data_IF_176427731859
#
_entry.id   IF_176427731859
#
_cell.length_a   1.000
_cell.length_b   1.000
_cell.length_c   1.000
_cell.angle_alpha   90.00
_cell.angle_beta   90.00
_cell.angle_gamma   90.00
#
_symmetry.space_group_name_H-M   'P 1'
#
loop_
_entity.id
_entity.type
_entity.pdbx_description
1 polymer ?
#
# COMPACT_ATOMS: atom_id res chain seq x y z
N UNK A 1 -7.16 13.10 2.27
CA UNK A 1 -7.21 12.02 1.78
C UNK A 1 -8.00 10.49 2.27
N UNK A 2 -7.34 10.46 3.65
CA UNK A 2 -7.31 9.17 4.17
C UNK A 2 -9.08 9.31 4.74
N UNK A 3 -9.66 10.42 5.35
CA UNK A 3 -10.92 10.50 5.19
C UNK A 3 -11.82 10.03 4.24
N UNK A 4 -11.65 11.09 2.57
CA UNK A 4 -12.41 10.76 1.67
C UNK A 4 -12.10 9.26 1.90
N UNK A 5 -11.23 8.01 1.90
CA UNK A 5 -11.52 7.28 1.54
C UNK A 5 -12.15 6.00 2.29
N UNK A 6 -12.30 6.52 3.88
CA UNK A 6 -13.07 5.88 3.94
C UNK A 6 -14.37 6.03 3.69
N UNK A 7 -15.24 7.30 3.36
CA UNK A 7 -16.31 7.67 3.08
C UNK A 7 -16.49 6.51 1.87
N UNK A 8 -15.43 6.67 0.57
CA UNK A 8 -15.51 5.12 -0.37
C UNK A 8 -15.54 3.68 0.10
N UNK A 9 -14.75 3.45 1.58
CA UNK A 9 -15.12 2.26 1.79
C UNK A 9 -16.28 1.92 2.74
N UNK A 10 -17.11 3.05 3.49
CA UNK A 10 -18.58 3.07 3.94
C UNK A 10 -19.48 2.67 3.48
N UNK A 11 -19.29 3.66 1.88
CA UNK A 11 -19.97 3.50 0.88
C UNK A 11 -20.27 1.96 0.25
N UNK A 12 -19.12 1.57 -0.03
CA UNK A 12 -19.38 0.21 -0.53
C UNK A 12 -19.84 -1.37 0.32
N UNK A 13 -19.41 -0.68 1.72
CA UNK A 13 -19.86 -1.51 2.80
C UNK A 13 -21.17 -1.60 3.87
N UNK A 14 -22.38 -0.47 2.85
CA UNK A 14 -22.91 0.15 3.46
C UNK A 14 -23.25 0.49 4.76
N UNK A 15 -21.81 1.14 5.40
CA UNK A 15 -21.81 1.38 6.43
C UNK A 15 -22.20 3.18 6.63
N UNK A 16 -22.75 3.90 7.70
CA UNK A 16 -23.24 5.36 7.47
C UNK A 16 -21.79 6.13 7.13
N UNK A 17 -22.34 7.51 6.86
CA UNK A 17 -20.91 8.01 6.69
C UNK A 17 -20.38 9.06 7.70
N UNK A 18 -19.34 9.17 8.03
CA UNK A 18 -18.51 9.93 8.87
C UNK A 18 -18.57 11.41 8.14
N UNK A 19 -18.57 12.27 9.26
CA UNK A 19 -18.40 13.82 8.47
C UNK A 19 -16.66 13.53 7.98
N UNK A 20 -15.90 14.24 6.80
CA UNK A 20 -14.70 14.17 7.04
C UNK A 20 -13.76 15.07 7.90
N UNK A 21 -14.39 15.91 8.32
CA UNK A 21 -14.18 17.46 10.05
C UNK A 21 -13.96 16.57 10.49
N UNK A 22 -15.26 15.55 11.03
CA UNK A 22 -15.27 14.94 12.34
C UNK A 22 -14.26 13.58 12.54
N UNK A 23 -14.04 13.23 11.37
CA UNK A 23 -13.27 12.22 11.45
C UNK A 23 -11.61 12.63 11.53
N UNK A 24 -10.98 14.01 11.58
CA UNK A 24 -9.90 14.14 11.14
C UNK A 24 -9.75 15.06 12.43
N UNK A 25 -11.07 15.53 13.33
CA UNK A 25 -10.85 15.96 14.45
C UNK A 25 -10.83 15.11 15.54
N UNK A 26 -11.63 14.09 15.38
CA UNK A 26 -11.25 12.75 16.50
C UNK A 26 -9.61 11.92 16.44
N UNK A 27 -9.40 12.04 15.40
CA UNK A 27 -7.93 11.66 15.53
C UNK A 27 -6.93 13.25 15.86
N UNK A 28 -6.87 14.22 15.70
CA UNK A 28 -6.44 14.98 16.66
C UNK A 28 -6.18 14.82 18.02
N UNK A 29 -7.79 14.92 18.08
CA UNK A 29 -8.26 14.61 19.72
C UNK A 29 -7.46 13.59 20.20
N UNK A 30 -7.37 12.26 19.84
CA UNK A 30 -6.84 11.38 20.63
C UNK A 30 -5.37 11.54 20.16
N UNK A 31 -4.92 12.25 19.25
CA UNK A 31 -3.00 12.00 19.43
C UNK A 31 -2.51 12.91 19.90
N UNK A 32 -3.66 14.21 20.01
CA UNK A 32 -3.45 15.41 21.71
C UNK A 32 -3.24 14.66 23.09
N UNK A 33 -4.24 13.96 23.04
CA UNK A 33 -4.56 13.41 24.38
C UNK A 33 -3.26 12.21 24.90
N UNK A 34 -2.69 11.85 23.65
CA UNK A 34 -1.71 10.34 23.48
C UNK A 34 0.11 11.04 23.35
N UNK A 35 -0.24 12.40 22.94
CA UNK A 35 1.58 12.93 22.83
C UNK A 35 2.67 12.11 23.25
N UNK A 36 2.69 12.04 24.60
CA UNK A 36 3.81 11.24 25.36
C UNK A 36 3.71 10.21 24.54
N UNK A 37 3.04 8.93 24.07
CA UNK A 37 3.17 8.45 23.11
C UNK A 37 3.79 8.41 22.18
N UNK A 38 3.81 8.69 21.64
CA UNK A 38 4.78 9.59 20.45
C UNK A 38 6.25 8.95 20.59
N UNK A 39 6.66 8.36 19.97
CA UNK A 39 8.32 7.67 20.12
C UNK A 39 9.33 9.36 19.34
N UNK A 40 10.59 9.44 20.03
CA UNK A 40 11.49 10.28 19.64
C UNK A 40 12.24 9.52 18.90
N UNK A 41 12.98 8.25 18.98
CA UNK A 41 14.37 7.45 18.74
C UNK A 41 14.05 7.81 16.85
N UNK A 42 15.08 7.63 15.96
CA UNK A 42 15.31 7.49 14.51
C UNK A 42 14.59 6.34 13.71
N UNK A 43 13.73 6.91 13.23
CA UNK A 43 12.96 5.73 12.06
C UNK A 43 11.22 5.41 12.99
N UNK A 44 10.89 5.84 13.94
CA UNK A 44 9.69 5.31 14.85
C UNK A 44 8.46 6.18 14.19
N UNK A 45 7.56 6.30 14.59
CA UNK A 45 6.65 6.82 14.19
C UNK A 45 5.31 6.20 15.69
N UNK A 46 4.35 7.54 15.47
CA UNK A 46 3.23 6.74 15.76
C UNK A 46 2.25 6.35 14.93
N UNK A 47 1.57 5.18 15.02
CA UNK A 47 1.18 4.56 14.00
C UNK A 47 -0.84 4.81 14.43
N UNK A 48 -1.19 5.46 13.51
CA UNK A 48 -2.74 5.45 14.17
C UNK A 48 -3.44 4.54 13.43
N UNK A 49 -4.49 4.01 13.92
CA UNK A 49 -5.14 3.27 13.16
C UNK A 49 -6.93 3.61 13.19
N UNK A 50 -7.80 4.62 12.56
CA UNK A 50 -8.97 4.94 12.95
C UNK A 50 -9.85 3.49 12.35
N UNK A 51 -11.11 2.78 12.67
CA UNK A 51 -11.32 1.24 12.24
C UNK A 51 -12.66 1.67 12.66
N UNK A 52 -13.53 0.82 12.03
CA UNK A 52 -15.37 0.62 12.22
C UNK A 52 -15.38 -0.71 12.36
N UNK A 53 -16.09 -1.71 13.27
CA UNK A 53 -16.93 -2.24 13.49
C UNK A 53 -18.33 -2.18 13.48
N UNK A 54 -18.70 -3.49 13.05
CA UNK A 54 -20.77 -3.43 13.22
C UNK A 54 -20.94 -4.61 14.68
N UNK A 55 -21.92 -3.07 15.34
CA UNK A 55 -21.88 -3.98 16.69
C UNK A 55 -23.61 -4.49 16.94
N UNK A 56 -24.33 -5.05 15.92
CA UNK A 56 -25.76 -5.83 15.90
C UNK A 56 -25.20 -7.27 16.32
N UNK A 57 -26.20 -7.74 17.22
CA UNK A 57 -26.04 -9.01 17.55
C UNK A 57 -27.23 -9.75 16.79
N UNK A 58 -26.89 -9.90 15.69
CA UNK A 58 -27.22 -10.15 14.32
C UNK A 58 -26.80 -11.49 13.65
N UNK A 59 -27.46 -12.32 13.24
CA UNK A 59 -26.66 -13.35 12.52
C UNK A 59 -27.15 -13.79 10.79
N UNK A 60 -28.16 -12.95 10.11
CA UNK A 60 -28.12 -12.62 9.11
C UNK A 60 -27.34 -12.00 8.19
N UNK A 61 -27.18 -11.82 6.97
CA UNK A 61 -26.46 -11.00 6.04
C UNK A 61 -27.15 -9.84 5.73
N UNK A 62 -27.10 -8.89 6.50
CA UNK A 62 -27.40 -7.61 6.35
C UNK A 62 -26.49 -6.74 7.10
N UNK A 63 -27.01 -5.39 6.51
CA UNK A 63 -25.94 -4.05 6.83
C UNK A 63 -26.80 -3.56 8.02
N UNK A 64 -25.91 -3.61 9.11
CA UNK A 64 -25.70 -3.63 10.68
C UNK A 64 -26.52 -2.24 10.83
N UNK A 65 -27.39 -1.86 12.35
CA UNK A 65 -27.98 -0.74 12.53
C UNK A 65 -26.89 -0.08 13.13
N UNK A 66 -26.07 -0.86 14.08
CA UNK A 66 -25.42 0.03 14.59
C UNK A 66 -23.83 -0.31 14.94
N UNK A 67 -23.07 1.17 14.48
CA UNK A 67 -21.47 0.63 14.58
C UNK A 67 -20.81 1.41 15.66
N UNK A 68 -19.79 1.09 15.87
CA UNK A 68 -18.58 1.55 16.81
C UNK A 68 -17.23 1.85 15.80
N UNK A 69 -17.23 3.43 15.52
CA UNK A 69 -15.94 3.94 15.45
C UNK A 69 -14.73 3.84 16.42
N UNK A 70 -13.73 3.40 15.81
CA UNK A 70 -12.48 3.86 17.12
C UNK A 70 -11.16 3.78 16.24
N UNK A 71 -10.00 4.79 17.34
CA UNK A 71 -9.23 5.29 16.62
C UNK A 71 -8.02 4.64 18.23
N UNK A 72 -7.04 3.25 17.67
CA UNK A 72 -6.22 3.40 18.15
C UNK A 72 -4.81 3.62 17.84
N UNK A 73 -3.99 3.89 18.93
CA UNK A 73 -2.44 4.32 18.77
C UNK A 73 -1.77 3.00 19.03
N UNK A 74 -0.63 3.28 18.17
CA UNK A 74 0.61 2.53 18.51
C UNK A 74 1.68 2.96 18.37
N UNK A 75 3.03 3.22 19.06
CA UNK A 75 4.05 3.59 18.85
C UNK A 75 4.97 2.16 17.72
N UNK A 76 5.21 2.05 16.83
CA UNK A 76 5.78 1.78 15.79
C UNK A 76 7.24 2.11 15.41
N UNK A 77 8.26 0.72 14.80
CA UNK A 77 9.27 0.81 14.80
C UNK A 77 9.25 0.97 13.07
N UNK A 78 10.36 0.24 12.69
CA UNK A 78 10.25 0.23 11.12
C UNK A 78 9.80 -1.07 10.45
N UNK A 79 8.90 -1.06 9.25
CA UNK A 79 8.17 -1.99 8.68
C UNK A 79 8.77 -3.11 8.36
N UNK A 80 10.14 -2.97 8.38
CA UNK A 80 10.98 -4.57 8.36
C UNK A 80 12.01 -4.39 9.31
N UNK A 81 12.03 -5.28 10.07
CA UNK A 81 13.20 -5.96 11.09
C UNK A 81 14.73 -5.53 10.21
N UNK A 82 14.58 -5.48 9.27
CA UNK A 82 16.16 -5.24 8.56
C UNK A 82 16.26 -3.92 8.19
N UNK A 83 15.06 -2.96 7.94
CA UNK A 83 15.15 -1.74 7.47
C UNK A 83 14.84 -1.24 6.15
N UNK A 84 15.45 -0.53 5.30
CA UNK A 84 14.97 -0.30 4.03
C UNK A 84 15.97 -1.15 3.27
N UNK A 85 15.47 -2.78 3.16
CA UNK A 85 16.32 -3.65 2.36
C UNK A 85 15.23 -3.94 1.29
N UNK A 86 15.69 -4.54 0.05
CA UNK A 86 14.96 -5.13 -1.08
C UNK A 86 14.77 -6.50 -0.76
N UNK A 87 13.28 -6.15 -0.73
CA UNK A 87 12.99 -7.98 -0.37
C UNK A 87 12.53 -8.94 -1.89
N UNK A 88 12.40 -10.20 -1.64
CA UNK A 88 11.83 -10.87 -2.35
C UNK A 88 10.13 -11.11 -2.63
N UNK A 89 9.84 -10.93 -3.43
CA UNK A 89 8.67 -11.68 -3.95
C UNK A 89 8.29 -12.37 -4.66
N UNK A 90 6.83 -13.26 -4.28
CA UNK A 90 6.28 -14.19 -4.86
C UNK A 90 5.35 -14.24 -6.09
N UNK A 91 5.17 -14.22 -7.07
CA UNK A 91 3.80 -13.78 -7.89
C UNK A 91 2.96 -14.95 -8.10
N UNK A 92 1.79 -14.45 -7.56
CA UNK A 92 0.83 -15.60 -7.30
C UNK A 92 -0.07 -15.94 -8.30
N UNK A 93 -0.25 -17.26 -8.61
CA UNK A 93 -1.07 -17.75 -9.99
C UNK A 93 -2.09 -18.46 -9.47
N UNK A 94 -2.35 -19.06 -8.50
CA UNK A 94 -3.51 -19.41 -8.19
C UNK A 94 -4.56 -19.02 -7.21
N UNK A 95 -4.02 -17.68 -5.96
CA UNK A 95 -4.98 -17.10 -5.33
C UNK A 95 -5.32 -16.07 -5.93
N UNK A 96 -6.49 -15.28 -5.79
CA UNK A 96 -6.52 -13.86 -5.89
C UNK A 96 -6.89 -12.83 -4.49
N UNK A 97 -5.79 -11.90 -4.70
CA UNK A 97 -6.57 -11.04 -3.77
C UNK A 97 -7.81 -10.71 -3.60
N UNK A 98 -8.16 -10.07 -4.51
CA UNK A 98 -9.73 -9.07 -4.89
C UNK A 98 -10.20 -9.43 -6.99
N UNK A 99 -11.21 -9.47 -7.15
CA UNK A 99 -11.86 -9.54 -8.34
C UNK A 99 -12.00 -7.52 -8.42
N UNK A 100 -12.66 -7.55 -9.75
CA UNK A 100 -13.08 -5.86 -10.22
C UNK A 100 -14.88 -6.16 -9.94
N UNK A 101 -15.51 -5.39 -8.94
CA UNK A 101 -16.59 -5.39 -8.74
C UNK A 101 -16.90 -5.92 -6.89
N UNK A 102 -15.70 -6.71 -7.10
CA UNK A 102 -15.31 -7.28 -5.72
C UNK A 102 -15.38 -5.50 -4.31
N UNK A 103 -14.67 -5.97 -4.12
CA UNK A 103 -14.27 -5.56 -2.32
C UNK A 103 -12.46 -4.63 -2.30
N UNK A 104 -11.90 -5.26 -3.42
CA UNK A 104 -10.28 -4.67 -3.24
C UNK A 104 -10.01 -3.41 -3.26
N UNK A 105 -10.98 -2.19 -3.71
CA UNK A 105 -11.06 -0.63 -4.09
C UNK A 105 -11.42 -0.47 -2.39
N UNK A 106 -11.84 -1.06 -1.64
CA UNK A 106 -12.56 -0.91 -0.29
C UNK A 106 -11.36 -1.14 0.78
N UNK A 107 -11.26 -0.34 2.06
CA UNK A 107 -10.50 -0.84 3.38
C UNK A 107 -10.98 -1.44 4.39
N UNK A 108 -10.77 -3.23 3.62
CA UNK A 108 -11.79 -3.97 4.64
C UNK A 108 -11.34 -4.96 4.72
N UNK A 109 -11.54 -5.35 6.14
CA UNK A 109 -10.50 -7.37 7.04
C UNK A 109 -11.27 -8.17 5.79
N UNK A 110 -12.21 -8.38 4.96
CA UNK A 110 -12.27 -9.36 3.85
C UNK A 110 -11.01 -9.23 2.85
N UNK A 111 -10.24 -8.33 1.92
CA UNK A 111 -9.35 -8.06 1.82
C UNK A 111 -7.99 -8.97 1.94
N UNK A 112 -7.74 -8.74 3.32
CA UNK A 112 -6.45 -9.35 4.49
C UNK A 112 -6.77 -10.65 4.41
N UNK A 113 -7.86 -10.81 4.47
CA UNK A 113 -8.27 -12.74 5.02
C UNK A 113 -7.92 -13.26 3.57
N UNK A 114 -8.51 -12.94 2.63
CA UNK A 114 -8.33 -13.39 0.62
C UNK A 114 -6.89 -13.55 0.77
N UNK A 115 -5.98 -12.66 1.76
CA UNK A 115 -4.66 -12.87 1.27
C UNK A 115 -3.80 -13.96 2.26
N UNK A 116 -4.68 -14.54 3.07
CA UNK A 116 -3.69 -14.88 4.09
C UNK A 116 -2.87 -16.26 3.61
N UNK A 117 -3.31 -17.04 3.12
CA UNK A 117 -2.83 -18.75 2.69
C UNK A 117 -1.74 -18.49 1.50
N UNK A 118 -1.65 -17.46 0.54
CA UNK A 118 -0.99 -17.03 -0.11
C UNK A 118 0.45 -16.76 0.48
N UNK A 119 0.40 -15.95 1.67
CA UNK A 119 1.61 -15.03 2.10
C UNK A 119 2.32 -15.74 2.98
N UNK A 120 1.27 -17.35 3.61
CA UNK A 120 2.14 -18.39 4.48
C UNK A 120 2.85 -18.76 3.60
N UNK A 121 2.12 -19.51 2.04
CA UNK A 121 3.15 -19.94 1.17
C UNK A 121 4.28 -19.53 0.75
N UNK A 122 3.97 -18.57 0.31
CA UNK A 122 5.51 -17.37 -0.19
C UNK A 122 6.66 -17.56 0.92
N UNK A 123 5.81 -16.81 2.59
CA UNK A 123 7.05 -16.54 3.45
C UNK A 123 7.58 -18.23 3.44
N UNK A 124 7.21 -19.36 3.78
CA UNK A 124 7.11 -20.71 3.80
C UNK A 124 8.38 -21.21 3.03
N UNK A 125 8.34 -20.20 1.54
CA UNK A 125 8.91 -20.36 0.54
C UNK A 125 10.66 -19.25 0.54
N UNK A 126 10.45 -18.59 1.60
CA UNK A 126 11.49 -17.30 1.98
C UNK A 126 11.40 -16.49 0.82
N UNK A 127 10.37 -15.91 0.93
CA UNK A 127 9.89 -14.36 0.13
C UNK A 127 9.08 -13.61 1.03
N UNK A 128 8.81 -12.39 1.07
CA UNK A 128 7.99 -11.71 2.08
C UNK A 128 7.38 -11.32 1.55
N UNK A 129 6.23 -11.22 0.90
CA UNK A 129 5.15 -10.49 -0.14
C UNK A 129 5.14 -11.25 -1.13
N UNK A 130 3.80 -11.38 -1.67
CA UNK A 130 3.22 -11.74 -2.90
C UNK A 130 3.01 -10.47 -4.08
N UNK A 131 2.80 -10.82 -4.82
CA UNK A 131 2.50 -9.97 -5.97
C UNK A 131 1.42 -10.39 -6.63
N UNK A 132 0.13 -10.02 -6.71
CA UNK A 132 -0.95 -10.04 -7.20
C UNK A 132 -1.51 -9.75 -8.22
N UNK A 133 -2.25 -10.74 -9.06
CA UNK A 133 -2.67 -10.89 -10.38
C UNK A 133 -4.40 -10.11 -10.29
N UNK A 134 -4.76 -9.95 -11.31
CA UNK A 134 -5.88 -9.73 -11.62
C UNK A 134 -6.98 -10.96 -11.80
N UNK A 135 -7.96 -11.14 -10.78
CA UNK A 135 -8.82 -12.25 -10.30
C UNK A 135 -9.70 -12.86 -11.64
N UNK A 136 -9.18 -12.29 -13.32
CA UNK A 136 -10.05 -13.00 -14.62
C UNK A 136 -9.20 -13.93 -14.93
N UNK A 137 -7.91 -13.10 -15.98
CA UNK A 137 -7.28 -12.95 -16.56
C UNK A 137 -6.12 -14.06 -16.08
N UNK A 138 -5.29 -14.10 -14.85
CA UNK A 138 -4.61 -13.75 -14.35
C UNK A 138 -3.35 -13.40 -14.09
N UNK A 139 -3.03 -12.50 -15.08
CA UNK A 139 -2.31 -11.70 -16.17
C UNK A 139 -1.55 -10.71 -15.67
N UNK A 140 -2.35 -9.73 -15.46
CA UNK A 140 -2.14 -8.24 -15.03
C UNK A 140 -1.67 -8.10 -14.03
N UNK A 141 -1.12 -7.44 -13.17
CA UNK A 141 -0.32 -7.16 -12.05
C UNK A 141 -1.29 -6.02 -11.31
N UNK A 142 -1.52 -6.53 -10.35
CA UNK A 142 -2.76 -5.08 -9.65
C UNK A 142 -1.94 -4.75 -8.23
N UNK A 143 -1.49 -5.57 -7.09
CA UNK A 143 -0.60 -5.05 -5.76
C UNK A 143 0.16 -6.14 -5.64
N UNK A 144 1.22 -5.48 -4.57
CA UNK A 144 2.41 -6.67 -3.91
C UNK A 144 1.38 -6.37 -2.57
N UNK A 145 1.24 -7.76 -1.82
CA UNK A 145 1.20 -8.00 -0.39
C UNK A 145 -0.16 -7.01 -0.14
N UNK A 146 -0.19 -5.85 0.74
CA UNK A 146 -1.17 -5.17 1.25
C UNK A 146 -1.08 -3.76 0.54
N UNK A 147 0.07 -3.68 -0.32
CA UNK A 147 0.68 -2.35 -0.78
C UNK A 147 0.23 -1.98 -2.36
N UNK A 148 0.62 -1.17 -2.95
CA UNK A 148 0.18 -0.98 -4.11
C UNK A 148 1.66 -1.25 -4.66
N UNK A 149 1.81 -1.12 -5.91
CA UNK A 149 3.24 -1.09 -7.18
C UNK A 149 3.57 -0.57 -7.89
N UNK A 150 4.94 -0.37 -7.93
CA UNK A 150 5.85 0.60 -9.16
C UNK A 150 6.92 0.07 -9.97
N UNK A 151 6.86 0.44 -10.79
CA UNK A 151 8.11 -0.23 -12.04
C UNK A 151 8.49 0.69 -12.21
N UNK A 152 10.09 0.53 -12.58
CA UNK A 152 11.00 1.76 -13.37
C UNK A 152 11.09 0.98 -14.45
N UNK A 153 10.61 0.82 -15.35
CA UNK A 153 10.87 0.64 -16.97
C UNK A 153 11.04 1.86 -18.01
N UNK A 154 12.46 1.22 -18.52
CA UNK A 154 12.80 2.14 -19.65
C UNK A 154 13.03 3.72 -19.45
N UNK A 155 13.39 3.81 -17.88
CA UNK A 155 13.40 5.40 -17.34
C UNK A 155 12.19 5.85 -17.30
N UNK A 156 10.84 5.08 -17.27
CA UNK A 156 9.36 5.44 -17.14
C UNK A 156 9.20 4.72 -15.82
N UNK A 157 8.34 5.56 -14.72
CA UNK A 157 7.58 4.88 -13.69
C UNK A 157 5.93 4.51 -14.14
N UNK A 158 5.82 3.34 -13.95
CA UNK A 158 4.71 2.10 -14.49
C UNK A 158 4.34 1.64 -12.65
N UNK A 159 2.63 2.05 -12.86
CA UNK A 159 1.97 1.58 -11.92
C UNK A 159 0.86 1.19 -12.25
N UNK A 160 -0.33 -0.04 -11.95
CA UNK A 160 -1.41 -0.28 -12.18
C UNK A 160 -2.17 0.70 -11.96
N UNK A 161 -2.90 0.16 -13.71
CA UNK A 161 -3.97 1.61 -12.98
C UNK A 161 -5.63 1.28 -12.21
N UNK A 162 -5.91 1.92 -11.56
CA UNK A 162 -7.20 1.55 -10.42
C UNK A 162 -8.51 1.47 -11.47
N UNK A 163 -8.93 -0.20 -11.57
CA UNK A 163 -9.94 -0.86 -11.97
C UNK A 163 -11.02 -0.82 -10.84
N UNK A 164 -10.72 -1.02 -10.04
CA UNK A 164 -12.32 -1.10 -9.15
C UNK A 164 -11.70 -2.77 -8.38
N UNK A 165 -10.59 -3.44 -8.27
CA UNK A 165 -10.02 -4.35 -7.62
C UNK A 165 -8.57 -3.97 -7.15
N UNK A 166 -7.88 -2.95 -7.46
CA UNK A 166 -6.93 -2.46 -6.67
C UNK A 166 -7.00 -0.85 -5.58
N UNK A 167 -6.80 -1.27 -4.30
CA UNK A 167 -6.95 0.18 -3.25
C UNK A 167 -5.88 1.33 -3.57
N UNK A 168 -7.00 2.59 -3.77
CA UNK A 168 -6.48 4.00 -4.06
C UNK A 168 -5.45 4.24 -3.10
N UNK A 169 -4.54 3.78 -2.83
CA UNK A 169 -3.02 4.15 -2.03
C UNK A 169 -3.04 5.63 -1.62
N UNK A 170 -3.12 6.50 -0.54
CA UNK A 170 -2.37 7.37 -0.63
C UNK A 170 -1.23 7.98 -0.72
N UNK A 171 -0.06 6.57 -0.24
CA UNK A 171 1.52 7.07 -0.44
C UNK A 171 1.38 6.57 -2.25
N UNK A 172 0.55 5.93 -2.56
CA UNK A 172 0.69 5.55 -4.27
C UNK A 172 0.28 6.84 -4.57
N UNK A 173 -0.66 7.61 -4.56
CA UNK A 173 -0.85 9.10 -5.10
C UNK A 173 -0.14 10.32 -4.64
N UNK A 174 0.64 9.84 -3.15
CA UNK A 174 2.37 10.54 -3.65
C UNK A 174 3.03 10.63 -3.94
N UNK A 175 3.39 8.92 -4.17
CA UNK A 175 4.69 8.88 -4.73
C UNK A 175 4.47 9.36 -6.75
N UNK A 176 3.42 9.42 -6.96
CA UNK A 176 2.99 9.95 -8.10
C UNK A 176 2.92 11.38 -8.53
N UNK A 177 2.57 12.43 -7.72
CA UNK A 177 2.65 13.21 -7.43
C UNK A 177 4.31 13.59 -7.51
N UNK A 178 5.01 13.00 -6.63
CA UNK A 178 6.36 13.54 -6.45
C UNK A 178 7.18 12.88 -6.98
N UNK A 179 6.97 11.58 -8.66
CA UNK A 179 7.88 11.57 -9.71
C UNK A 179 7.33 12.71 -10.69
N UNK A 180 6.25 13.04 -10.73
CA UNK A 180 5.25 14.13 -11.66
C UNK A 180 6.36 15.43 -11.63
N UNK A 181 6.70 15.71 -10.15
CA UNK A 181 7.36 17.20 -10.15
C UNK A 181 9.00 17.09 -10.20
N UNK A 182 9.42 15.85 -9.95
CA UNK A 182 10.60 15.60 -10.47
C UNK A 182 11.01 15.15 -12.26
N UNK A 183 9.90 15.27 -12.97
CA UNK A 183 9.74 15.54 -14.36
C UNK A 183 9.74 13.87 -14.63
N UNK A 184 9.63 13.08 -13.92
CA UNK A 184 9.64 11.78 -14.61
C UNK A 184 8.25 11.20 -15.28
N UNK A 185 8.31 10.95 -16.49
CA UNK A 185 7.34 9.92 -17.27
C UNK A 185 6.41 8.52 -15.99
N UNK A 186 5.46 9.36 -16.01
CA UNK A 186 4.33 8.45 -15.25
C UNK A 186 3.55 7.86 -15.85
N UNK A 187 2.89 6.49 -15.77
CA UNK A 187 2.46 5.90 -16.84
C UNK A 187 0.99 5.19 -15.68
N UNK A 188 0.02 5.41 -15.62
CA UNK A 188 -0.94 4.48 -14.67
C UNK A 188 -1.59 3.28 -15.86
N UNK A 189 -1.27 2.52 -16.26
CA UNK A 189 -2.05 1.57 -17.25
C UNK A 189 -1.63 -0.06 -16.93
N UNK A 190 -2.28 -0.64 -17.49
CA UNK A 190 -2.55 -2.23 -17.00
C UNK A 190 -0.48 -2.66 -17.61
N UNK A 191 -0.49 -3.80 -16.90
CA UNK A 191 0.95 -4.06 -16.86
C UNK A 191 0.75 -5.46 -16.62
N UNK A 192 1.24 -6.33 -17.93
CA UNK A 192 0.96 -8.12 -18.04
C UNK A 192 2.43 -8.60 -16.96
N UNK A 193 2.05 -9.95 -16.44
CA UNK A 193 3.73 -10.68 -15.82
C UNK A 193 4.30 -10.92 -16.98
N UNK A 194 3.94 -11.27 -18.34
CA UNK A 194 4.69 -11.53 -19.61
C UNK A 194 5.65 -9.89 -20.20
N UNK A 195 4.91 -8.74 -19.73
CA UNK A 195 5.82 -7.90 -20.39
C UNK A 195 6.55 -7.57 -19.07
N UNK A 196 6.53 -8.18 -18.25
CA UNK A 196 7.55 -7.40 -16.89
C UNK A 196 8.78 -8.66 -17.02
N UNK A 197 8.63 -9.63 -17.29
CA UNK A 197 9.50 -10.52 -17.97
C UNK A 197 10.47 -9.83 -18.59
N UNK A 198 9.48 -9.71 -20.26
CA UNK A 198 10.30 -8.93 -21.23
C UNK A 198 11.32 -7.70 -20.73
N UNK A 199 10.57 -7.22 -20.25
CA UNK A 199 11.46 -6.05 -19.30
C UNK A 199 12.84 -6.53 -18.81
N UNK A 200 12.31 -7.48 -17.94
CA UNK A 200 13.45 -7.69 -16.47
C UNK A 200 14.56 -8.70 -18.27
N UNK A 201 14.42 -9.41 -19.06
CA UNK A 201 15.22 -9.99 -19.79
C UNK A 201 15.74 -8.95 -20.90
N UNK A 202 15.33 -7.61 -21.05
CA UNK A 202 15.99 -6.72 -22.29
C UNK A 202 16.62 -5.55 -21.59
N UNK A 203 17.13 -6.34 -20.08
CA UNK A 203 17.73 -5.23 -19.07
C UNK A 203 16.75 -3.67 -18.74
N UNK A 204 15.18 -3.51 -19.41
CA UNK A 204 15.17 -2.40 -19.36
C UNK A 204 13.66 -2.28 -17.83
N UNK A 205 13.89 -3.14 -17.36
CA UNK A 205 13.44 -3.26 -15.69
C UNK A 205 14.49 -3.00 -14.56
N UNK A 206 14.35 -1.51 -14.21
CA UNK A 206 15.36 -1.36 -13.43
C UNK A 206 15.41 -1.09 -11.85
N UNK A 207 13.34 -0.86 -11.37
CA UNK A 207 13.24 -0.87 -10.17
C UNK A 207 12.02 -1.47 -9.85
N UNK A 208 11.67 -1.90 -9.01
CA UNK A 208 10.48 -2.49 -8.42
C UNK A 208 10.17 -2.17 -6.96
N UNK A 209 8.95 -1.13 -6.44
CA UNK A 209 8.92 -0.97 -5.29
C UNK A 209 7.78 -0.97 -4.96
N UNK A 210 6.71 -1.75 -3.67
CA UNK A 210 5.71 -1.81 -3.29
C UNK A 210 5.40 -0.29 -2.16
N UNK A 211 4.41 0.51 -2.21
CA UNK A 211 3.84 1.49 -1.57
C UNK A 211 2.80 1.11 -0.42
N UNK A 212 2.88 1.80 0.81
CA UNK A 212 2.21 1.76 1.65
C UNK A 212 2.01 2.60 3.01
N UNK A 213 1.42 2.70 3.69
CA UNK A 213 1.41 3.77 5.14
C UNK A 213 2.13 3.06 6.05
N UNK A 214 2.66 1.88 6.04
CA UNK A 214 3.94 1.76 7.10
C UNK A 214 4.93 1.24 6.54
N UNK A 215 5.09 0.83 5.20
CA UNK A 215 6.54 0.52 4.44
C UNK A 215 7.24 2.15 3.77
N UNK A 216 6.21 2.84 3.94
CA UNK A 216 6.13 4.16 2.73
C UNK A 216 6.64 3.73 1.40
N UNK A 217 7.84 3.09 1.18
CA UNK A 217 8.23 2.67 0.41
C UNK A 217 9.37 1.33 0.52
N UNK A 218 8.99 0.39 -0.09
CA UNK A 218 9.72 -1.06 -0.21
C UNK A 218 10.03 -1.63 -1.42
N UNK A 219 11.50 -1.69 -1.23
CA UNK A 219 12.31 -1.98 -2.76
C UNK A 219 12.17 -3.37 -2.64
N UNK A 220 12.11 -3.98 -4.16
CA UNK A 220 12.29 -5.18 -4.44
C UNK A 220 13.16 -5.41 -4.93
N UNK A 221 14.15 -6.59 -4.45
CA UNK A 221 15.13 -7.05 -5.24
C UNK A 221 15.13 -8.41 -6.34
N UNK A 222 14.23 -9.19 -5.93
CA UNK A 222 13.56 -10.37 -6.51
C UNK A 222 12.47 -10.19 -6.69
N UNK A 223 11.97 -11.29 -7.97
CA UNK A 223 11.26 -11.73 -7.81
C UNK A 223 10.77 -13.23 -8.40
N UNK A 224 9.52 -14.03 -8.04
CA UNK A 224 9.63 -15.56 -8.71
C UNK A 224 8.19 -15.59 -9.17
N UNK A 225 8.52 -15.91 -10.57
CA UNK A 225 6.97 -16.16 -10.78
C UNK A 225 7.17 -18.07 -11.59
N UNK A 226 5.93 -18.91 -11.39
CA UNK A 226 6.87 -20.51 -11.15
C UNK A 226 7.73 -20.69 -10.59
N UNK A 227 8.80 -21.36 -11.64
CA UNK A 227 10.39 -21.72 -11.21
C UNK A 227 11.49 -20.83 -11.53
N UNK A 228 10.61 -19.50 -12.59
CA UNK A 228 11.70 -18.72 -12.82
C UNK A 228 12.17 -17.17 -11.68
N UNK A 229 13.67 -17.61 -11.52
CA UNK A 229 13.20 -15.74 -10.02
C UNK A 229 14.05 -15.05 -11.32
N UNK A 230 14.05 -13.74 -11.04
CA UNK A 230 14.21 -12.29 -11.52
C UNK A 230 14.46 -11.07 -10.62
N UNK A 231 16.33 -10.93 -10.98
CA UNK A 231 16.78 -10.43 -9.86
C UNK A 231 16.34 -8.59 -10.81
N UNK A 232 15.67 -8.35 -10.12
CA UNK A 232 16.10 -6.67 -10.57
C UNK A 232 17.19 -5.82 -9.82
N UNK A 233 17.88 -5.07 -11.35
CA UNK A 233 18.81 -4.32 -11.17
C UNK A 233 19.75 -5.53 -11.25
N UNK A 234 20.58 -5.01 -9.34
CA UNK A 234 21.80 -5.53 -9.02
C UNK A 234 21.68 -5.85 -7.67
N UNK A 235 19.78 -6.41 -7.38
CA UNK A 235 19.05 -7.22 -6.42
C UNK A 235 19.50 -5.94 -5.49
N UNK A 236 19.84 -4.73 -5.67
CA UNK A 236 20.26 -3.69 -4.46
C UNK A 236 18.81 -2.48 -4.13
N UNK A 237 18.79 -1.32 -3.59
CA UNK A 237 17.97 -0.67 -3.31
C UNK A 237 18.19 0.41 -4.83
N UNK A 238 17.07 0.66 -5.34
CA UNK A 238 17.04 1.69 -6.75
C UNK A 238 17.11 3.06 -6.21
N UNK A 239 17.76 4.18 -6.80
CA UNK A 239 18.01 5.58 -6.97
C UNK A 239 16.85 6.25 -6.19
N UNK A 240 14.98 5.49 -7.26
CA UNK A 240 14.27 6.13 -7.37
C UNK A 240 13.95 5.80 -6.20
N UNK A 241 13.98 4.51 -5.66
CA UNK A 241 12.97 4.14 -4.34
C UNK A 241 13.58 4.85 -2.92
N UNK A 242 14.77 4.73 -3.09
CA UNK A 242 15.32 5.67 -2.06
C UNK A 242 15.38 6.84 -1.71
N UNK A 243 15.05 7.36 -3.33
CA UNK A 243 14.79 9.12 -3.08
C UNK A 243 13.49 9.64 -2.60
N UNK A 244 12.28 8.23 -3.27
CA UNK A 244 10.88 8.36 -2.96
C UNK A 244 11.10 8.49 -1.41
N UNK A 245 11.68 7.13 -0.49
CA UNK A 245 11.46 7.03 0.49
C UNK A 245 11.82 8.30 1.72
N UNK A 246 13.04 8.46 0.97
CA UNK A 246 13.62 9.79 1.73
C UNK A 246 12.92 10.86 1.85
N UNK A 247 12.04 11.40 0.83
CA UNK A 247 11.41 12.37 0.49
C UNK A 247 10.11 12.47 1.41
N UNK A 248 9.68 11.24 1.25
CA UNK A 248 7.71 11.18 1.84
C UNK A 248 8.61 11.25 3.29
N UNK A 249 9.40 10.25 3.62
CA UNK A 249 9.68 10.22 5.06
C UNK A 249 9.85 11.85 5.47
N UNK A 250 11.02 12.00 5.20
CA UNK A 250 11.33 13.96 4.94
C UNK A 250 10.38 15.07 5.56
N UNK A 251 9.50 14.72 4.60
CA UNK A 251 8.16 15.51 4.98
C UNK A 251 7.04 15.49 6.09
N UNK A 252 6.67 14.08 6.18
CA UNK A 252 6.03 13.47 7.09
C UNK A 252 6.75 14.14 8.30
N UNK A 253 7.91 13.97 8.75
CA UNK A 253 8.87 14.15 9.93
C UNK A 253 9.26 16.00 9.76
N UNK A 254 8.83 16.24 8.77
CA UNK A 254 9.33 17.90 8.82
C UNK A 254 10.78 18.30 8.44
N UNK A 255 11.06 17.29 8.58
CA UNK A 255 12.69 18.02 7.49
C UNK A 255 12.72 18.37 6.61
N UNK A 256 11.50 18.20 5.26
CA UNK A 256 11.58 18.72 4.35
C UNK A 256 10.37 19.32 4.20
N UNK A 257 10.14 20.64 3.75
CA UNK A 257 9.24 21.20 3.12
C UNK A 257 8.08 20.37 2.56
N UNK A 258 6.24 20.93 2.82
CA UNK A 258 5.40 20.03 2.55
C UNK A 258 4.82 21.35 1.40
N UNK A 259 5.51 21.44 0.80
CA UNK A 259 4.62 21.85 -0.68
C UNK A 259 3.13 21.25 -0.95
N UNK A 260 2.97 20.16 -0.82
CA UNK A 260 1.56 19.90 -0.97
C UNK A 260 0.41 19.69 -0.25
N UNK A 261 0.87 20.58 0.91
CA UNK A 261 -0.17 20.41 2.22
C UNK A 261 -0.44 19.25 2.71
N UNK A 262 0.36 18.09 2.63
CA UNK A 262 0.23 16.63 3.18
C UNK A 262 -0.28 16.75 4.75
N UNK A 263 0.84 17.69 5.25
CA UNK A 263 0.81 17.16 6.60
C UNK A 263 -0.49 18.10 7.42
N UNK A 264 -1.36 17.99 8.75
CA UNK A 264 -1.77 18.43 9.49
C UNK A 264 -1.62 18.89 10.67
N UNK A 265 -1.91 19.99 11.41
CA UNK A 265 -1.31 19.94 12.61
C UNK A 265 -2.20 19.63 13.72
N UNK A 266 -1.46 19.20 14.63
CA UNK A 266 -2.42 18.24 16.23
C UNK A 266 -2.31 19.40 17.15
#
# INVERSE_FOLDING_TARGET
MNAKRTTATNARLCIPQIPEEDFVQAIKAVVAVDADWIPTEPGTSLYVRPFIIATDDFLGVAPSNTYLFMIILSPSGAYYSSGLEPVGIWIEDDYVRAVRGGMGYAKTGGNYAASLIAQVKAHDDGYSQVLWLDGVERKYIEEVGAMNIFFKIDGKIVTPVLNGSILPGITRDSVIHICKDWGLPVEERKISVDELIEAQKSGKLEEVFGTGTAAVVSPVGKLRYMDDVMTIGDGTIGEISQKLYDTVTGIQLGKLEDKYGWRVQV
#
